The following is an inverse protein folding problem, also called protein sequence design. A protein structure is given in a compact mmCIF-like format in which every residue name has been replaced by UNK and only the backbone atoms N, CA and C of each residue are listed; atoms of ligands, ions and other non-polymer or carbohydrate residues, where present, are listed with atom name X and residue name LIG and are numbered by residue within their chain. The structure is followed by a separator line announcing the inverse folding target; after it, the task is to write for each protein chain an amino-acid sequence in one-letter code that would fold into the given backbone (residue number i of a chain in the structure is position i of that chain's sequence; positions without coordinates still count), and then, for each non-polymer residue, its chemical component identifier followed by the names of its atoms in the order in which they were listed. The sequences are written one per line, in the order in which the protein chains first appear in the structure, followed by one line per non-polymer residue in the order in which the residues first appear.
data_IF_618201695070
#
_entry.id   IF_618201695070
#
_cell.length_a   1.000
_cell.length_b   1.000
_cell.length_c   1.000
_cell.angle_alpha   90.00
_cell.angle_beta   90.00
_cell.angle_gamma   90.00
#
_symmetry.space_group_name_H-M   'P 1'
#
loop_
_entity.id
_entity.type
_entity.pdbx_description
1 polymer ?
#
# COMPACT_ATOMS: atom_id res chain seq x y z
N UNK A 1 14.09 16.92 -10.50
CA UNK A 1 13.92 16.50 -12.22
C UNK A 1 13.55 15.18 -12.17
N UNK A 2 12.36 14.74 -11.38
CA UNK A 2 11.84 13.82 -11.00
C UNK A 2 10.16 13.67 -11.35
N UNK A 3 9.84 14.29 -11.85
CA UNK A 3 8.34 13.83 -11.69
C UNK A 3 7.99 13.26 -13.07
N UNK A 4 8.74 13.42 -13.95
CA UNK A 4 8.72 12.42 -15.32
C UNK A 4 9.22 10.91 -14.92
N UNK A 5 9.97 10.53 -14.48
CA UNK A 5 10.28 8.81 -13.81
C UNK A 5 9.46 8.95 -13.04
N UNK A 6 8.74 9.37 -11.84
CA UNK A 6 7.97 9.23 -10.85
C UNK A 6 6.37 8.77 -11.75
N UNK A 7 5.98 9.91 -12.97
CA UNK A 7 4.84 9.43 -13.58
C UNK A 7 5.03 8.01 -14.66
N UNK A 8 6.60 8.13 -15.11
CA UNK A 8 6.72 6.55 -15.88
C UNK A 8 6.63 5.30 -15.25
N UNK A 9 7.23 5.50 -13.47
CA UNK A 9 7.37 4.46 -12.48
C UNK A 9 5.81 4.19 -12.23
N UNK A 10 4.63 5.17 -11.68
CA UNK A 10 3.34 5.23 -11.71
C UNK A 10 3.14 4.45 -12.32
N UNK A 11 3.20 4.39 -13.78
CA UNK A 11 2.45 3.93 -15.19
C UNK A 11 2.66 2.56 -15.11
N UNK A 12 3.89 2.27 -15.12
CA UNK A 12 4.13 1.24 -15.48
C UNK A 12 3.74 0.15 -14.53
N UNK A 13 3.58 0.85 -13.26
CA UNK A 13 2.69 0.42 -11.86
C UNK A 13 1.50 -0.03 -12.38
N UNK A 14 0.57 0.91 -12.99
CA UNK A 14 -0.73 0.98 -12.94
C UNK A 14 -0.85 -0.49 -13.81
N UNK A 15 -0.36 0.13 -15.15
CA UNK A 15 -0.19 -0.95 -16.03
C UNK A 15 -0.25 -2.55 -15.48
N UNK A 16 0.77 -2.79 -14.65
CA UNK A 16 1.26 -4.38 -14.53
C UNK A 16 0.44 -4.84 -12.75
N UNK A 17 -0.57 -3.73 -12.57
CA UNK A 17 -1.67 -3.97 -11.69
C UNK A 17 -2.75 -4.68 -12.60
N UNK A 18 -3.13 -3.86 -13.93
CA UNK A 18 -4.32 -4.06 -14.60
C UNK A 18 -3.98 -5.59 -15.29
N UNK A 19 -2.65 -5.80 -15.51
CA UNK A 19 -2.21 -7.14 -16.56
C UNK A 19 -2.90 -8.08 -15.22
N UNK A 20 -2.31 -7.99 -14.15
CA UNK A 20 -2.07 -8.99 -12.52
C UNK A 20 -3.35 -9.24 -12.58
N UNK A 21 -4.64 -8.24 -13.07
CA UNK A 21 -5.66 -8.51 -12.75
C UNK A 21 -5.89 -8.26 -10.72
N UNK A 22 -5.01 -7.57 -10.43
CA UNK A 22 -4.91 -7.15 -8.81
C UNK A 22 -5.99 -6.39 -8.66
N UNK A 23 -6.77 -5.02 -9.95
CA UNK A 23 -7.73 -4.45 -9.60
C UNK A 23 -8.95 -4.99 -9.26
N UNK A 24 -9.26 -6.15 -9.57
CA UNK A 24 -10.15 -7.11 -9.78
C UNK A 24 -10.88 -7.56 -8.13
N UNK A 25 -11.87 -7.07 -7.28
CA UNK A 25 -11.69 -7.65 -5.77
C UNK A 25 -11.99 -8.80 -5.73
N UNK A 26 -12.99 -9.21 -6.75
CA UNK A 26 -13.39 -10.92 -7.06
C UNK A 26 -12.20 -11.91 -6.56
N UNK A 27 -10.57 -11.71 -7.70
CA UNK A 27 -9.75 -12.00 -7.82
C UNK A 27 -8.70 -11.83 -6.46
N UNK A 28 -9.00 -10.87 -5.33
CA UNK A 28 -8.22 -10.71 -4.31
C UNK A 28 -9.20 -11.93 -3.16
N UNK A 29 -10.60 -11.75 -3.13
CA UNK A 29 -11.68 -12.30 -2.53
C UNK A 29 -11.50 -14.20 -2.49
N UNK A 30 -11.03 -14.42 -4.16
CA UNK A 30 -11.04 -15.51 -4.18
C UNK A 30 -9.15 -15.80 -3.82
N UNK A 31 -8.69 -15.38 -3.84
CA UNK A 31 -7.08 -15.66 -3.45
C UNK A 31 -7.33 -16.03 -1.32
N UNK A 32 -8.25 -15.08 -0.85
CA UNK A 32 -8.25 -15.02 0.36
C UNK A 32 -9.69 -16.43 0.77
N UNK A 33 -9.93 -16.64 -0.05
CA UNK A 33 -10.76 -17.88 0.16
C UNK A 33 -10.49 -19.53 -0.06
N UNK A 34 -9.62 -19.38 1.01
CA UNK A 34 -8.77 -21.07 1.00
C UNK A 34 -9.62 -22.06 1.35
N UNK A 35 -11.46 -22.09 0.92
CA UNK A 35 -12.02 -22.80 1.75
C UNK A 35 -12.60 -23.59 0.72
N UNK A 36 -12.34 -22.55 -1.19
CA UNK A 36 -13.25 -23.20 -1.71
C UNK A 36 -12.08 -23.45 -3.24
N UNK A 37 -12.03 -22.34 -3.77
CA UNK A 37 -11.31 -22.49 -5.06
C UNK A 37 -10.23 -21.64 -4.81
N UNK A 38 -8.81 -21.72 -4.35
CA UNK A 38 -7.82 -20.61 -4.15
C UNK A 38 -7.36 -21.35 -5.63
N UNK A 39 -7.44 -19.61 -5.60
CA UNK A 39 -6.41 -18.71 -7.24
C UNK A 39 -5.22 -18.98 -7.00
N UNK A 40 -4.01 -19.39 -7.01
CA UNK A 40 -2.81 -19.37 -6.75
C UNK A 40 -2.18 -18.45 -7.61
N UNK A 41 -2.38 -17.75 -8.48
CA UNK A 41 -2.36 -16.20 -9.57
C UNK A 41 -1.73 -15.11 -8.27
N UNK A 42 -2.83 -14.90 -7.76
CA UNK A 42 -2.16 -13.26 -6.85
C UNK A 42 -0.72 -13.85 -5.95
N UNK A 43 -0.67 -15.13 -5.33
CA UNK A 43 0.68 -15.65 -4.49
C UNK A 43 1.69 -15.23 -5.82
N UNK A 44 1.98 -15.74 -7.07
CA UNK A 44 3.01 -15.70 -7.62
C UNK A 44 3.51 -14.14 -7.74
N UNK A 45 2.28 -13.39 -7.60
CA UNK A 45 2.28 -11.49 -8.30
C UNK A 45 3.10 -11.16 -6.88
N UNK A 46 2.12 -11.68 -5.51
CA UNK A 46 2.52 -10.84 -4.22
C UNK A 46 4.09 -11.39 -4.27
N UNK A 47 4.63 -12.78 -4.55
CA UNK A 47 5.72 -13.81 -4.41
C UNK A 47 6.82 -12.46 -5.61
N UNK A 48 6.73 -12.34 -6.68
CA UNK A 48 7.41 -12.05 -7.71
C UNK A 48 7.78 -10.45 -7.29
N UNK A 49 7.04 -9.87 -6.80
CA UNK A 49 6.90 -8.23 -6.36
C UNK A 49 7.66 -8.21 -4.86
N UNK A 50 7.31 -8.85 -4.11
CA UNK A 50 8.40 -9.12 -3.22
C UNK A 50 9.59 -9.47 -2.99
N UNK A 51 9.89 -10.52 -3.97
CA UNK A 51 11.03 -10.62 -4.25
C UNK A 51 11.91 -10.07 -5.41
N UNK A 52 11.44 -9.33 -6.19
CA UNK A 52 12.21 -8.01 -6.63
C UNK A 52 12.48 -6.89 -5.67
N UNK A 53 11.53 -6.40 -5.32
CA UNK A 53 11.28 -5.11 -4.08
C UNK A 53 12.78 -5.80 -2.85
N UNK A 54 12.77 -6.98 -2.65
CA UNK A 54 14.01 -7.72 -1.21
C UNK A 54 15.04 -7.31 -2.27
N UNK A 55 15.39 -8.11 -3.33
CA UNK A 55 16.57 -7.14 -4.12
C UNK A 55 16.99 -6.09 -4.35
N UNK A 56 15.93 -5.08 -4.70
CA UNK A 56 16.52 -3.97 -4.98
C UNK A 56 16.48 -3.12 -3.82
N UNK A 57 15.89 -3.46 -3.00
CA UNK A 57 16.14 -2.56 -1.17
C UNK A 57 17.85 -2.95 -0.62
N UNK A 58 17.52 -4.29 -0.88
CA UNK A 58 19.48 -5.15 -0.38
C UNK A 58 20.21 -4.21 -1.58
N UNK A 59 19.92 -4.08 -2.68
CA UNK A 59 20.82 -3.30 -3.33
C UNK A 59 21.14 -2.06 -3.29
N UNK A 60 19.96 -1.33 -2.82
CA UNK A 60 19.89 0.01 -2.80
C UNK A 60 20.70 0.39 -1.00
N UNK A 61 20.55 -0.54 -0.24
CA UNK A 61 20.54 -0.70 1.28
C UNK A 61 22.50 -0.18 1.11
N UNK A 62 23.06 -0.91 -0.07
CA UNK A 62 24.65 -0.44 -0.14
C UNK A 62 25.14 0.71 -1.16
N UNK A 63 23.97 1.61 -1.20
CA UNK A 63 24.06 3.05 -2.02
C UNK A 63 23.86 3.97 -0.72
N UNK A 64 24.58 5.21 -0.79
CA UNK A 64 24.25 6.23 -0.21
C UNK A 64 23.12 7.16 -0.85
N UNK A 65 23.15 6.99 -2.55
CA UNK A 65 22.75 8.18 -3.07
C UNK A 65 21.89 7.41 -4.15
N UNK A 66 20.53 7.90 -4.59
CA UNK A 66 19.67 7.26 -5.51
C UNK A 66 20.58 7.64 -6.79
N UNK A 67 20.05 6.41 -7.58
CA UNK A 67 20.90 6.62 -9.21
C UNK A 67 19.97 8.08 -10.08
N UNK A 68 19.23 8.35 -9.17
CA UNK A 68 18.79 9.97 -9.75
C UNK A 68 19.04 11.32 -9.03
N UNK A 69 20.06 10.92 -8.50
CA UNK A 69 21.18 12.22 -6.95
C UNK A 69 20.13 12.38 -5.98
N UNK A 70 18.98 11.59 -5.59
CA UNK A 70 18.81 11.70 -4.20
C UNK A 70 18.91 11.31 -3.16
N UNK A 71 18.95 11.73 -1.59
CA UNK A 71 19.54 11.03 -0.21
C UNK A 71 18.85 9.84 -0.17
N UNK A 72 19.21 8.77 -0.06
CA UNK A 72 17.72 7.52 0.36
C UNK A 72 18.00 7.55 1.80
N UNK A 73 16.78 8.12 2.02
CA UNK A 73 16.51 8.26 3.39
C UNK A 73 15.45 6.80 3.65
N UNK A 74 16.97 5.77 4.22
CA UNK A 74 16.35 4.45 4.42
C UNK A 74 15.37 4.73 6.15
N UNK A 75 14.11 4.10 6.26
CA UNK A 75 13.47 4.80 7.87
C UNK A 75 14.66 3.79 9.26
N UNK A 76 15.24 4.59 9.71
CA UNK A 76 15.87 3.82 10.72
C UNK A 76 14.98 3.94 12.05
N UNK A 77 13.42 4.13 12.26
CA UNK A 77 12.77 3.88 13.05
C UNK A 77 12.14 2.23 12.94
N UNK A 78 12.64 1.52 14.19
CA UNK A 78 12.16 -0.09 14.20
C UNK A 78 11.40 -0.39 15.70
N UNK A 79 10.66 0.98 16.03
CA UNK A 79 9.76 0.62 17.17
C UNK A 79 8.52 0.14 16.80
N UNK A 80 8.34 -0.94 17.41
CA UNK A 80 6.85 -1.55 17.15
C UNK A 80 6.14 -1.12 18.64
N UNK A 81 5.46 -0.63 18.26
CA UNK A 81 4.55 -0.05 19.31
C UNK A 81 3.17 -0.58 19.36
N UNK A 82 2.41 -0.40 20.32
CA UNK A 82 1.48 -0.93 20.78
C UNK A 82 0.19 -0.70 20.07
N UNK A 83 0.48 0.73 19.43
CA UNK A 83 -0.35 1.63 18.94
C UNK A 83 -0.19 1.00 17.32
N UNK A 84 0.76 0.82 17.17
CA UNK A 84 1.52 0.04 15.14
C UNK A 84 0.51 -0.98 15.42
N UNK A 85 0.61 -2.27 15.63
CA UNK A 85 0.29 -3.11 16.41
C UNK A 85 -1.04 -2.76 15.88
N UNK A 86 -2.17 -2.44 17.08
CA UNK A 86 -3.47 -2.08 16.86
C UNK A 86 -4.10 -1.44 15.49
N UNK A 87 -3.31 -0.21 15.03
CA UNK A 87 -3.34 0.08 13.54
C UNK A 87 -3.33 -0.79 12.38
N UNK A 88 -2.29 -1.65 12.88
CA UNK A 88 -2.33 -2.63 11.40
C UNK A 88 -3.20 -3.44 11.39
N UNK A 89 -3.70 -4.24 12.88
CA UNK A 89 -4.74 -5.08 12.82
C UNK A 89 -6.53 -4.71 12.30
N UNK A 90 -6.65 -3.02 12.74
CA UNK A 90 -7.41 -2.84 12.32
C UNK A 90 -7.70 -2.61 10.91
N UNK A 91 -6.29 -2.12 10.27
CA UNK A 91 -6.37 -1.86 8.85
C UNK A 91 -6.30 -3.72 8.01
N UNK A 92 -6.00 -4.50 8.57
CA UNK A 92 -5.80 -5.29 8.02
C UNK A 92 -7.08 -6.27 7.76
N UNK A 93 -7.77 -5.70 8.86
CA UNK A 93 -9.67 -6.08 9.09
C UNK A 93 -10.43 -5.92 7.57
N UNK A 94 -10.18 -4.45 7.85
CA UNK A 94 -10.47 -3.56 6.64
C UNK A 94 -10.05 -3.68 5.32
N UNK A 95 -9.10 -4.22 5.24
CA UNK A 95 -8.57 -4.39 3.83
C UNK A 95 -9.02 -6.15 3.79
N UNK A 96 -9.10 -7.08 4.16
CA UNK A 96 -9.63 -8.66 4.03
C UNK A 96 -11.59 -8.44 3.91
N UNK A 97 -12.05 -7.85 4.56
CA UNK A 97 -13.24 -7.14 4.45
C UNK A 97 -14.09 -6.27 2.97
N UNK A 98 -12.92 -5.61 2.64
CA UNK A 98 -13.11 -4.80 1.30
C UNK A 98 -13.00 -5.28 0.00
N UNK A 99 -11.63 -6.38 0.44
CA UNK A 99 -11.34 -7.04 -0.85
C UNK A 99 -10.29 -6.27 -1.72
N UNK A 100 -10.38 -4.43 -1.14
CA UNK A 100 -9.54 -4.05 -2.15
C UNK A 100 -7.96 -3.12 -1.68
N UNK A 101 -6.64 -3.54 -1.81
CA UNK A 101 -5.77 -3.51 -0.98
C UNK A 101 -5.87 -1.54 -1.44
N UNK A 102 -4.86 -0.47 -1.03
CA UNK A 102 -4.41 0.41 -1.30
C UNK A 102 -4.01 0.70 -2.79
N UNK A 103 -3.20 0.32 -3.09
CA UNK A 103 -2.68 0.09 -4.60
C UNK A 103 -3.64 0.03 -5.66
N UNK A 104 -4.17 -1.37 -6.01
CA UNK A 104 -5.41 -1.49 -6.90
C UNK A 104 -6.78 0.02 -6.46
N UNK A 105 -6.95 0.03 -4.76
CA UNK A 105 -7.90 1.00 -4.83
C UNK A 105 -7.67 2.49 -5.45
N UNK A 106 -6.47 3.47 -5.87
CA UNK A 106 -6.21 3.92 -5.94
C UNK A 106 -6.18 4.16 -7.43
N UNK A 107 -5.78 2.81 -8.14
CA UNK A 107 -6.29 2.37 -9.58
C UNK A 107 -7.75 2.42 -10.11
N UNK A 108 -8.42 1.66 -9.25
CA UNK A 108 -9.88 1.77 -9.26
C UNK A 108 -10.22 3.29 -9.30
N UNK A 109 -10.13 3.80 -8.10
CA UNK A 109 -10.45 5.19 -8.37
C UNK A 109 -10.19 5.89 -9.59
N UNK A 110 -9.22 5.66 -9.91
CA UNK A 110 -8.64 6.76 -10.83
C UNK A 110 -9.35 5.68 -12.35
N UNK A 111 -9.99 4.85 -12.46
CA UNK A 111 -10.80 3.79 -13.38
C UNK A 111 -12.62 4.40 -13.29
N UNK A 112 -12.47 5.26 -12.13
CA UNK A 112 -13.88 5.68 -12.06
C UNK A 112 -15.14 4.47 -11.21
N UNK A 113 -14.45 3.84 -10.59
CA UNK A 113 -15.14 2.53 -10.25
C UNK A 113 -15.49 3.06 -8.27
N UNK A 114 -17.01 3.01 -8.32
CA UNK A 114 -17.73 3.44 -7.02
C UNK A 114 -17.50 2.37 -5.51
N UNK A 115 -16.58 1.15 -6.06
CA UNK A 115 -15.77 0.47 -5.25
C UNK A 115 -14.55 1.00 -4.21
N UNK A 116 -13.84 1.49 -5.57
CA UNK A 116 -12.73 2.59 -5.31
C UNK A 116 -12.56 3.56 -4.75
N UNK A 117 -13.61 4.50 -4.96
CA UNK A 117 -14.19 5.84 -4.52
C UNK A 117 -14.45 5.31 -3.41
N UNK A 118 -15.80 4.51 -2.44
CA UNK A 118 -15.90 4.34 -1.38
C UNK A 118 -14.46 3.87 -0.42
N UNK A 119 -14.04 3.14 -0.94
CA UNK A 119 -13.02 2.71 -0.21
C UNK A 119 -11.74 3.17 0.34
N UNK A 120 -11.28 4.57 -1.02
CA UNK A 120 -10.38 5.88 -0.74
C UNK A 120 -11.19 6.74 0.10
N UNK A 121 -12.37 6.85 -0.04
CA UNK A 121 -13.03 8.14 0.42
C UNK A 121 -12.83 7.62 2.13
N UNK A 122 -13.39 6.23 2.36
CA UNK A 122 -12.81 5.80 3.73
C UNK A 122 -11.98 6.08 4.16
N UNK A 123 -10.79 5.41 3.45
CA UNK A 123 -9.12 5.44 3.72
C UNK A 123 -8.63 7.35 4.13
N UNK A 124 -9.22 8.04 3.31
CA UNK A 124 -8.80 9.52 3.19
C UNK A 124 -9.85 9.71 4.82
N UNK A 125 -10.62 9.76 4.95
CA UNK A 125 -11.74 10.12 6.03
C UNK A 125 -10.95 9.51 7.59
N UNK A 126 -10.41 8.36 7.76
CA UNK A 126 -9.93 7.52 8.85
C UNK A 126 -8.20 8.23 8.98
N UNK A 127 -7.41 8.62 7.96
CA UNK A 127 -6.06 9.03 7.88
C UNK A 127 -6.41 10.30 8.59
N UNK A 128 -7.52 11.24 8.14
CA UNK A 128 -8.06 12.91 8.97
C UNK A 128 -8.04 12.54 10.24
N UNK A 129 -8.92 11.48 10.28
CA UNK A 129 -9.38 11.59 11.82
C UNK A 129 -8.19 11.03 12.67
N UNK A 130 -7.15 10.22 12.41
CA UNK A 130 -7.03 9.76 12.80
C UNK A 130 -5.22 10.75 12.99
N UNK A 131 -4.84 11.97 12.07
CA UNK A 131 -4.38 12.86 12.13
C UNK A 131 -4.63 13.99 12.93
N UNK A 132 -6.19 14.24 12.99
CA UNK A 132 -6.80 14.87 13.97
C UNK A 132 -6.50 14.99 15.79
N UNK A 133 -6.78 13.41 15.80
CA UNK A 133 -6.82 13.00 17.42
C UNK A 133 -5.00 13.00 17.87
N UNK A 134 -4.36 12.46 17.15
CA UNK A 134 -2.90 12.82 17.02
C UNK A 134 -2.29 14.45 17.72
N UNK A 135 -2.40 15.19 16.53
CA UNK A 135 -2.12 16.48 16.59
C UNK A 135 -3.14 17.21 17.99
N UNK A 136 -4.44 16.44 18.60
CA UNK A 136 -5.14 17.03 19.74
C UNK A 136 -4.30 16.57 20.95
N UNK A 137 -3.68 15.04 20.73
CA UNK A 137 -2.80 14.84 22.05
C UNK A 137 -1.43 15.65 21.75
N UNK A 138 -0.68 15.81 20.85
CA UNK A 138 0.35 16.31 20.95
C UNK A 138 -0.09 17.88 21.80
N UNK A 139 -0.60 18.01 21.45
CA UNK A 139 -1.04 19.32 22.24
C UNK A 139 -1.22 19.20 23.51
N UNK A 140 -1.87 18.64 24.07
CA UNK A 140 -2.84 17.81 25.40
C UNK A 140 -0.82 17.51 26.65
N UNK A 141 0.22 16.96 25.79
CA UNK A 141 1.16 16.72 26.50
C UNK A 141 2.24 18.17 26.23
N UNK A 142 1.77 18.66 25.94
CA UNK A 142 2.83 20.48 25.60
C UNK A 142 2.36 21.59 26.66
N UNK A 143 1.53 20.88 27.50
CA UNK A 143 0.68 21.61 28.82
C UNK A 143 0.69 20.87 29.91
#
# INVERSE_FOLDING_TARGET
MNLFFSLLAGAIFGVGLILSGMANPAKVIGFLDITRIWDPSLAFVMGGAISVGFFAFRSVKRRTHSVCGGAINLPTSKQIDKRLIGGAILFGIGWGLAGICPGPGLVLLGAGMIKGMGFVGAMVAGMLLFEQLERKRAKRHAS
#
